data_IF_031723458517
#
_entry.id   IF_031723458517
#
_cell.length_a   1.000
_cell.length_b   1.000
_cell.length_c   1.000
_cell.angle_alpha   90.00
_cell.angle_beta   90.00
_cell.angle_gamma   90.00
#
_symmetry.space_group_name_H-M   'P 1'
#
loop_
_entity.id
_entity.type
_entity.pdbx_description
1 polymer ?
#
# COMPACT_ATOMS: atom_id res chain seq x y z
N UNK A 1 -4.94 6.46 11.17
CA UNK A 1 -4.97 5.04 10.90
C UNK A 1 -6.45 4.56 9.83
N UNK A 2 -5.98 3.67 9.30
CA UNK A 2 -7.25 3.64 8.40
C UNK A 2 -7.64 2.17 8.66
N UNK A 3 -8.75 1.73 8.37
CA UNK A 3 -9.53 0.54 8.99
C UNK A 3 -9.04 -0.81 8.00
N UNK A 4 -9.36 -0.67 6.83
CA UNK A 4 -9.07 -1.82 5.56
C UNK A 4 -8.96 -0.26 4.26
N UNK A 5 -7.60 -1.00 4.32
CA UNK A 5 -7.07 -1.14 2.51
C UNK A 5 -7.10 -1.64 1.73
N UNK A 6 -8.13 -1.94 0.37
CA UNK A 6 -8.16 -2.97 -0.42
C UNK A 6 -7.34 -2.51 -1.67
N UNK A 7 -6.78 -3.52 -2.19
CA UNK A 7 -5.58 -3.36 -3.60
C UNK A 7 -5.99 -4.56 -4.17
N UNK A 8 -6.68 -4.59 -5.28
CA UNK A 8 -7.80 -5.49 -6.04
C UNK A 8 -8.38 -6.83 -4.95
N UNK A 9 -7.17 -7.94 -5.27
CA UNK A 9 -8.00 -8.63 -4.54
C UNK A 9 -7.86 -8.75 -2.90
N UNK A 10 -6.41 -8.07 -2.29
CA UNK A 10 -5.90 -7.90 -1.37
C UNK A 10 -6.63 -6.79 -0.08
N UNK A 11 -7.08 -7.48 0.79
CA UNK A 11 -7.22 -6.83 1.81
C UNK A 11 -6.38 -6.78 2.84
N UNK A 12 -5.79 -5.23 3.52
CA UNK A 12 -4.57 -5.01 4.27
C UNK A 12 -5.68 -4.36 5.56
N UNK A 13 -5.91 -5.07 6.40
CA UNK A 13 -6.24 -4.29 8.36
C UNK A 13 -5.73 -3.19 8.55
N UNK A 14 -5.62 -2.44 9.25
CA UNK A 14 -5.39 -1.27 10.47
C UNK A 14 -4.18 -0.48 9.44
N UNK A 15 -4.06 0.09 9.12
CA UNK A 15 -2.75 0.69 7.57
C UNK A 15 -2.53 1.98 8.40
N UNK A 16 -1.46 2.30 8.90
CA UNK A 16 -1.19 3.68 9.01
C UNK A 16 -0.93 4.19 7.74
N UNK A 17 -1.91 5.40 7.81
CA UNK A 17 -1.48 6.44 6.87
C UNK A 17 -1.82 7.41 7.17
N UNK A 18 -1.50 8.78 6.30
CA UNK A 18 -0.98 10.26 6.96
C UNK A 18 -1.89 10.70 5.67
N UNK A 19 -2.49 11.89 6.32
CA UNK A 19 -3.29 12.84 4.84
C UNK A 19 -2.44 14.44 5.53
N UNK A 20 -1.89 14.76 4.25
CA UNK A 20 -1.03 15.20 3.73
C UNK A 20 -1.94 16.33 3.48
N UNK A 21 -1.88 17.86 3.62
CA UNK A 21 -2.70 18.89 3.59
C UNK A 21 -1.65 20.22 2.74
N UNK A 22 -2.13 19.55 1.52
CA UNK A 22 -1.06 20.65 1.08
C UNK A 22 -1.21 20.28 -0.72
N UNK A 23 -1.69 20.82 -1.48
CA UNK A 23 -1.89 20.48 -2.80
C UNK A 23 -1.08 19.26 -3.88
N UNK A 24 -0.25 19.00 -3.11
CA UNK A 24 1.25 17.94 -4.14
C UNK A 24 1.49 16.92 -2.80
N UNK A 25 1.95 15.75 -3.23
CA UNK A 25 0.96 15.12 -4.62
C UNK A 25 -0.10 14.98 -4.30
N UNK A 26 -0.93 15.33 -5.70
CA UNK A 26 -2.20 15.11 -5.88
C UNK A 26 -2.63 13.45 -6.21
N UNK A 27 -1.85 12.48 -5.87
CA UNK A 27 -1.85 10.74 -5.80
C UNK A 27 -1.36 10.94 -4.63
N UNK A 28 -2.61 9.30 -4.24
CA UNK A 28 -2.39 8.77 -3.13
C UNK A 28 -1.21 8.08 -3.00
N UNK A 29 -0.45 8.23 -2.08
CA UNK A 29 1.43 7.66 -2.41
C UNK A 29 0.87 6.10 -1.03
N UNK A 30 1.45 4.81 -1.72
CA UNK A 30 1.39 3.80 -0.87
C UNK A 30 2.73 4.06 -0.04
N UNK A 31 2.81 3.68 1.15
CA UNK A 31 3.67 4.01 1.66
C UNK A 31 4.38 2.39 2.35
N UNK A 32 5.73 2.17 2.49
CA UNK A 32 6.59 1.08 2.63
C UNK A 32 6.16 0.26 4.11
N UNK A 33 4.93 0.85 4.65
CA UNK A 33 4.55 0.54 6.32
C UNK A 33 3.28 -0.64 5.12
N UNK A 34 2.85 -0.02 4.65
CA UNK A 34 1.87 -0.82 4.11
C UNK A 34 2.20 -2.31 2.97
N UNK A 35 3.32 -1.76 2.41
CA UNK A 35 4.40 -2.51 1.13
C UNK A 35 4.88 -3.39 2.05
N UNK A 36 5.74 -3.24 3.03
CA UNK A 36 6.15 -4.58 3.67
C UNK A 36 5.18 -6.03 4.39
N UNK A 37 4.01 -5.06 4.91
CA UNK A 37 3.19 -6.34 4.80
C UNK A 37 2.94 -7.12 4.01
N UNK A 38 3.30 -7.05 2.67
CA UNK A 38 2.98 -7.75 1.48
C UNK A 38 4.49 -8.64 1.14
N UNK A 39 3.82 -9.56 0.78
CA UNK A 39 5.73 -10.08 0.13
C UNK A 39 5.36 -9.63 -1.41
N UNK A 40 6.36 -8.94 -1.54
CA UNK A 40 6.89 -7.99 -2.54
C UNK A 40 8.14 -8.68 -3.64
N UNK A 41 7.52 -9.14 -4.87
CA UNK A 41 8.34 -9.85 -5.73
C UNK A 41 8.32 -8.49 -6.77
N UNK A 42 9.87 -7.74 -6.89
CA UNK A 42 10.13 -7.28 -8.33
C UNK A 42 11.00 -7.97 -9.29
N UNK A 43 10.16 -7.94 -10.17
CA UNK A 43 10.81 -8.91 -11.83
C UNK A 43 11.00 -7.62 -12.60
N UNK A 44 11.76 -6.70 -13.03
CA UNK A 44 12.27 -5.99 -14.00
C UNK A 44 11.58 -4.63 -13.65
N UNK A 45 10.31 -4.48 -15.10
CA UNK A 45 9.45 -4.01 -14.34
C UNK A 45 7.83 -4.10 -13.71
N UNK A 46 7.88 -5.16 -13.48
CA UNK A 46 6.58 -5.36 -12.67
C UNK A 46 6.82 -5.58 -10.96
N UNK A 47 5.90 -5.13 -10.34
CA UNK A 47 6.21 -5.20 -8.73
C UNK A 47 4.74 -6.47 -8.59
N UNK A 48 4.78 -7.05 -8.37
CA UNK A 48 3.92 -8.50 -7.89
C UNK A 48 4.00 -8.42 -6.39
N UNK A 49 2.37 -7.74 -5.78
CA UNK A 49 2.20 -7.69 -4.39
C UNK A 49 1.45 -8.93 -3.83
N UNK A 50 1.92 -10.38 -2.92
CA UNK A 50 1.23 -11.32 -2.27
C UNK A 50 1.04 -11.27 -0.77
N UNK A 51 -0.40 -11.64 -0.82
CA UNK A 51 -0.73 -11.40 0.52
C UNK A 51 0.10 -12.91 1.22
N UNK A 52 0.87 -12.13 2.46
CA UNK A 52 1.20 -13.13 3.31
C UNK A 52 -0.05 -13.65 4.18
N UNK A 53 0.81 -15.43 4.29
CA UNK A 53 -0.99 -15.91 4.97
C UNK A 53 -1.35 -15.66 6.45
#
# INVERSE_FOLDING_TARGET
TIAHLKIGNITLSQVEANVLEGGSPSVVLLGMSALNRLDMKRQDIALTLTKKY
#
